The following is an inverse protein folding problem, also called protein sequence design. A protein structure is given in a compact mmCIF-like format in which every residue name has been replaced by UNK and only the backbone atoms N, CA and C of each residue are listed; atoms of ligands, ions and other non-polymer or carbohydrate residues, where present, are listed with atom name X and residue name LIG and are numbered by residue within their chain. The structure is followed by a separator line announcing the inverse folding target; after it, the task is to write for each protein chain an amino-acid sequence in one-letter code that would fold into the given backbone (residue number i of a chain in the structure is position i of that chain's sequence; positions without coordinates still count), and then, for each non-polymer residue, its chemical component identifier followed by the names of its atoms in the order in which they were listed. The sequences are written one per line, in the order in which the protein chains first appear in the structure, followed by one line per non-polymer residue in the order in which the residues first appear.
data_IF_572809765039
#
_entry.id   IF_572809765039
#
_cell.length_a   1.000
_cell.length_b   1.000
_cell.length_c   1.000
_cell.angle_alpha   90.00
_cell.angle_beta   90.00
_cell.angle_gamma   90.00
#
_symmetry.space_group_name_H-M   'P 1'
#
loop_
_entity.id
_entity.type
_entity.pdbx_description
1 polymer ?
#
# COMPACT_ATOMS: atom_id res chain seq x y z
N UNK A 1 -33.33 -1.49 -13.77
CA UNK A 1 -33.09 -0.85 -15.24
C UNK A 1 -33.67 -1.74 -16.26
N UNK A 2 -34.56 -1.05 -16.67
CA UNK A 2 -35.25 -1.79 -18.34
C UNK A 2 -35.29 -1.05 -19.43
N UNK A 3 -33.84 -0.36 -19.41
CA UNK A 3 -33.17 0.53 -21.06
C UNK A 3 -32.59 -0.30 -21.94
N UNK A 4 -32.73 -0.16 -22.69
CA UNK A 4 -31.56 -0.96 -23.68
C UNK A 4 -30.29 -0.42 -23.46
N UNK A 5 -29.62 -1.34 -23.42
CA UNK A 5 -28.57 -0.81 -23.44
C UNK A 5 -27.42 -1.09 -24.90
N UNK A 6 -27.70 -1.85 -25.31
CA UNK A 6 -27.03 -1.62 -26.87
C UNK A 6 -28.36 -1.52 -27.57
N UNK A 7 -28.25 -0.46 -28.40
CA UNK A 7 -29.74 -0.17 -29.55
C UNK A 7 -28.46 -0.31 -31.51
N UNK A 8 -29.44 -0.79 -32.21
CA UNK A 8 -28.83 -0.98 -32.91
C UNK A 8 -30.05 -0.41 -34.24
N UNK A 9 -29.72 -0.91 -35.53
CA UNK A 9 -30.88 -0.30 -36.52
C UNK A 9 -31.65 -1.38 -36.19
N UNK A 10 -31.51 -2.62 -36.11
CA UNK A 10 -32.39 -3.55 -36.73
C UNK A 10 -32.97 -4.48 -34.94
N UNK A 11 -32.36 -4.00 -33.34
CA UNK A 11 -32.57 -4.60 -32.51
C UNK A 11 -32.26 -3.44 -31.65
N UNK A 12 -33.23 -3.52 -30.39
CA UNK A 12 -32.89 -3.22 -29.08
C UNK A 12 -32.98 -4.24 -28.19
N UNK A 13 -31.63 -4.39 -27.06
CA UNK A 13 -31.42 -5.53 -26.34
C UNK A 13 -30.76 -4.83 -24.98
N UNK A 14 -30.94 -5.30 -24.40
CA UNK A 14 -29.78 -5.48 -22.54
C UNK A 14 -29.10 -6.26 -22.70
N UNK A 15 -27.58 -6.25 -22.52
CA UNK A 15 -26.66 -7.25 -22.85
C UNK A 15 -25.56 -6.76 -22.14
N UNK A 16 -25.72 -5.56 -21.57
CA UNK A 16 -24.42 -4.81 -21.05
C UNK A 16 -24.91 -5.02 -19.07
N UNK A 17 -24.26 -5.55 -18.41
CA UNK A 17 -24.93 -5.80 -17.10
C UNK A 17 -23.79 -5.61 -16.44
N UNK A 18 -23.61 -4.94 -15.06
CA UNK A 18 -22.56 -4.77 -13.78
C UNK A 18 -23.65 -5.44 -12.63
N UNK A 19 -22.80 -6.59 -11.96
CA UNK A 19 -23.14 -6.96 -10.98
C UNK A 19 -22.00 -6.38 -10.23
N UNK A 20 -22.79 -6.13 -8.51
CA UNK A 20 -22.42 -5.65 -7.24
C UNK A 20 -23.02 -5.94 -6.21
N UNK A 21 -21.96 -6.43 -5.17
CA UNK A 21 -22.22 -6.55 -4.20
C UNK A 21 -22.43 -5.35 -3.01
N UNK A 22 -22.27 -4.00 -3.40
CA UNK A 22 -22.80 -2.84 -2.69
C UNK A 22 -24.16 -2.62 -2.55
N UNK A 23 -24.56 -2.39 -1.35
CA UNK A 23 -26.11 -2.68 -1.42
C UNK A 23 -27.00 -1.11 -1.04
N UNK A 24 -25.94 -0.06 -1.68
CA UNK A 24 -26.59 1.45 -1.96
C UNK A 24 -26.28 1.84 -3.01
N UNK A 25 -26.54 1.68 -4.43
CA UNK A 25 -26.35 2.14 -5.92
C UNK A 25 -27.31 2.90 -6.20
N UNK A 26 -27.23 3.87 -7.27
CA UNK A 26 -28.58 4.27 -8.37
C UNK A 26 -27.47 3.50 -9.79
N UNK A 27 -28.63 3.03 -10.42
CA UNK A 27 -27.92 2.38 -11.88
C UNK A 27 -28.92 3.24 -12.75
N UNK A 28 -28.19 3.62 -13.83
CA UNK A 28 -28.95 4.61 -15.13
C UNK A 28 -28.27 3.97 -16.02
N UNK A 29 -28.78 4.00 -16.97
CA UNK A 29 -28.83 3.35 -18.62
C UNK A 29 -28.28 5.19 -19.38
N UNK A 30 -27.48 5.60 -19.89
CA UNK A 30 -26.90 6.90 -20.49
C UNK A 30 -26.89 6.62 -21.88
N UNK A 31 -27.87 7.29 -22.99
CA UNK A 31 -27.80 7.45 -24.38
C UNK A 31 -26.36 8.04 -24.74
N UNK A 32 -25.64 7.01 -25.59
CA UNK A 32 -24.36 7.07 -26.10
C UNK A 32 -24.69 7.64 -27.71
N UNK A 33 -24.31 8.67 -28.58
CA UNK A 33 -24.54 9.11 -29.69
C UNK A 33 -23.04 8.43 -30.59
N UNK A 34 -22.23 7.88 -29.88
CA UNK A 34 -20.82 7.69 -30.94
C UNK A 34 -20.86 6.09 -30.63
N UNK A 35 -21.63 4.94 -30.58
CA UNK A 35 -21.40 3.85 -30.37
C UNK A 35 -23.12 3.24 -30.54
N UNK A 36 -23.62 1.85 -31.25
CA UNK A 36 -24.76 1.08 -30.66
C UNK A 36 -24.74 0.78 -29.29
N UNK A 37 -23.97 1.14 -28.66
CA UNK A 37 -23.79 0.70 -26.93
C UNK A 37 -24.23 2.01 -26.29
N UNK A 38 -25.30 1.97 -25.40
CA UNK A 38 -25.68 3.33 -24.39
C UNK A 38 -24.94 2.32 -23.01
N UNK A 39 -24.36 4.00 -22.17
CA UNK A 39 -23.36 3.94 -21.35
C UNK A 39 -24.23 3.48 -19.97
N UNK A 40 -24.03 2.16 -19.57
CA UNK A 40 -24.45 1.62 -17.69
C UNK A 40 -23.72 2.48 -17.11
N UNK A 41 -24.62 3.41 -16.39
CA UNK A 41 -24.14 4.05 -15.09
C UNK A 41 -24.29 3.62 -14.30
N UNK A 42 -23.29 3.04 -13.26
CA UNK A 42 -23.44 2.65 -11.91
C UNK A 42 -23.22 3.90 -10.77
N UNK A 43 -23.78 4.37 -10.42
CA UNK A 43 -23.42 5.17 -8.87
C UNK A 43 -23.09 4.69 -7.45
N UNK A 44 -22.24 4.53 -7.02
CA UNK A 44 -22.13 3.79 -5.69
C UNK A 44 -22.58 4.98 -4.35
N UNK A 45 -23.57 5.06 -4.18
CA UNK A 45 -23.93 5.98 -2.59
C UNK A 45 -23.29 5.33 -1.47
N UNK A 46 -22.59 6.68 -0.66
CA UNK A 46 -21.77 6.41 0.50
C UNK A 46 -20.76 5.46 0.76
N UNK A 47 -19.94 5.12 -0.28
CA UNK A 47 -18.49 5.19 -0.30
C UNK A 47 -18.12 5.86 0.50
N UNK A 48 -17.77 5.29 2.00
CA UNK A 48 -16.85 5.85 2.99
C UNK A 48 -15.72 6.07 2.65
N UNK A 49 -15.23 7.20 2.29
CA UNK A 49 -13.40 7.41 2.16
C UNK A 49 -13.10 6.62 3.33
N UNK A 50 -12.90 5.93 3.41
CA UNK A 50 -11.88 5.22 4.68
C UNK A 50 -10.80 5.12 3.27
N UNK A 51 -10.03 6.72 3.24
CA UNK A 51 -8.51 6.60 3.02
C UNK A 51 -8.17 6.09 4.48
N UNK A 52 -7.98 4.58 4.40
CA UNK A 52 -7.30 3.71 5.18
C UNK A 52 -6.09 4.50 5.08
N UNK A 53 -5.51 5.04 5.89
CA UNK A 53 -3.68 5.42 5.93
C UNK A 53 -3.12 4.26 5.67
N UNK A 54 -2.56 4.51 4.58
CA UNK A 54 -1.46 3.32 4.47
C UNK A 54 -0.40 3.46 4.94
N UNK A 55 -0.07 2.75 6.39
CA UNK A 55 1.56 3.08 6.75
C UNK A 55 1.97 1.79 6.36
N UNK A 56 3.19 2.17 6.05
CA UNK A 56 4.29 1.57 6.05
C UNK A 56 5.37 1.37 7.18
N UNK A 57 6.20 0.58 7.25
CA UNK A 57 7.69 -0.11 8.53
C UNK A 57 8.24 0.44 7.79
N UNK A 58 9.29 1.03 8.30
CA UNK A 58 10.36 0.94 7.53
C UNK A 58 11.81 1.29 8.28
N UNK A 59 12.92 1.02 8.13
CA UNK A 59 14.53 1.45 8.90
C UNK A 59 14.44 2.55 8.19
N UNK A 60 15.68 3.84 8.35
CA UNK A 60 16.10 4.64 7.54
C UNK A 60 17.39 4.28 7.80
N UNK A 61 18.48 4.22 7.01
CA UNK A 61 19.90 4.17 7.07
C UNK A 61 20.65 5.53 6.83
N UNK A 62 20.58 6.28 7.74
CA UNK A 62 21.19 7.02 7.35
C UNK A 62 22.64 7.26 7.82
N UNK A 63 23.90 8.29 7.32
CA UNK A 63 25.25 8.34 7.28
C UNK A 63 25.80 8.38 8.95
N UNK A 64 24.84 9.28 9.43
CA UNK A 64 25.51 9.47 10.96
C UNK A 64 24.83 7.93 11.89
N UNK A 65 23.74 7.39 11.51
CA UNK A 65 23.19 5.91 12.15
C UNK A 65 24.34 4.90 11.53
N UNK A 66 24.79 4.76 10.05
CA UNK A 66 25.45 3.91 10.25
C UNK A 66 27.40 3.88 10.92
N UNK A 67 27.62 5.58 10.56
CA UNK A 67 28.79 5.96 11.32
C UNK A 67 28.81 5.18 12.63
N UNK A 68 27.61 5.91 13.30
CA UNK A 68 27.34 5.44 14.84
C UNK A 68 27.49 4.08 15.53
N UNK A 69 26.52 3.48 14.50
CA UNK A 69 26.54 1.99 14.66
C UNK A 69 27.67 0.99 14.39
N UNK A 70 28.74 1.81 13.60
CA UNK A 70 30.07 0.96 13.80
C UNK A 70 30.82 1.47 14.17
N UNK A 71 30.56 2.50 14.90
CA UNK A 71 31.66 2.65 15.98
C UNK A 71 31.49 1.75 16.98
N UNK A 72 29.91 2.10 17.48
CA UNK A 72 29.58 1.25 18.66
C UNK A 72 29.82 -0.89 18.82
N UNK A 73 29.80 -1.00 17.17
CA UNK A 73 29.84 -2.28 17.18
C UNK A 73 31.53 -2.63 17.25
N UNK A 74 32.15 -1.57 16.74
CA UNK A 74 33.77 -2.12 16.81
C UNK A 74 34.20 -1.83 18.58
N UNK A 75 33.32 -1.13 18.90
CA UNK A 75 34.20 -0.76 20.64
C UNK A 75 33.24 -1.97 21.30
N UNK A 76 32.64 -2.91 20.66
CA UNK A 76 32.03 -3.83 21.69
C UNK A 76 33.20 -5.49 22.40
N UNK A 77 32.90 -5.48 23.36
CA UNK A 77 33.81 -6.48 24.02
C UNK A 77 33.67 -7.87 23.33
N UNK A 78 34.34 -8.39 21.97
CA UNK A 78 34.57 -9.96 21.66
C UNK A 78 34.83 -10.58 22.31
N UNK A 79 35.73 -10.45 23.73
CA UNK A 79 36.47 -11.94 24.14
C UNK A 79 35.84 -12.96 24.38
N UNK A 80 34.77 -12.78 24.94
CA UNK A 80 33.74 -14.07 25.17
C UNK A 80 32.95 -14.66 24.15
N UNK A 81 33.73 -14.30 22.63
CA UNK A 81 33.61 -14.78 21.52
C UNK A 81 34.55 -16.01 21.18
N UNK A 82 35.66 -15.50 21.47
CA UNK A 82 37.11 -16.28 21.10
C UNK A 82 37.17 -17.26 22.34
N UNK A 83 36.80 -16.73 23.27
CA UNK A 83 36.42 -18.24 24.85
C UNK A 83 35.34 -19.07 24.26
N UNK A 84 35.26 -19.03 23.76
CA UNK A 84 33.63 -19.98 23.59
C UNK A 84 34.20 -21.31 22.98
N UNK A 85 33.87 -22.21 23.65
CA UNK A 85 34.26 -23.97 22.81
C UNK A 85 33.36 -24.23 21.53
N UNK A 86 31.41 -23.93 21.97
CA UNK A 86 31.08 -24.44 20.87
C UNK A 86 30.73 -23.19 19.85
N UNK A 87 31.18 -23.31 18.72
CA UNK A 87 30.71 -22.49 17.26
C UNK A 87 29.93 -21.58 17.35
N UNK A 88 28.45 -22.54 17.92
CA UNK A 88 26.82 -22.18 17.63
C UNK A 88 26.54 -20.93 18.97
N UNK A 89 27.04 -21.69 19.80
CA UNK A 89 27.35 -20.43 21.42
C UNK A 89 27.77 -18.86 20.91
N UNK A 90 28.94 -19.59 20.55
CA UNK A 90 29.80 -17.90 19.89
C UNK A 90 28.86 -17.20 18.88
N UNK A 91 28.46 -17.85 17.87
CA UNK A 91 27.31 -17.30 16.54
C UNK A 91 26.31 -16.78 17.23
N UNK A 92 25.91 -16.96 18.12
CA UNK A 92 24.30 -16.92 18.72
C UNK A 92 24.68 -15.27 20.05
N UNK A 93 26.12 -15.82 20.60
CA UNK A 93 26.37 -14.13 21.36
C UNK A 93 26.64 -13.16 20.44
N UNK A 94 27.78 -13.07 19.51
CA UNK A 94 28.01 -12.36 18.17
C UNK A 94 26.24 -11.60 17.73
N UNK A 95 25.39 -12.64 17.06
CA UNK A 95 23.93 -12.24 16.50
C UNK A 95 23.18 -11.45 17.31
N UNK A 96 23.37 -11.53 18.83
CA UNK A 96 22.56 -10.86 19.34
C UNK A 96 22.91 -9.74 19.69
N UNK A 97 24.41 -9.31 19.91
CA UNK A 97 24.80 -8.37 20.52
C UNK A 97 24.98 -7.58 18.87
N UNK A 98 24.93 -8.18 17.80
CA UNK A 98 24.77 -6.87 16.50
C UNK A 98 23.60 -6.67 16.02
N UNK A 99 22.84 -7.56 16.68
CA UNK A 99 21.10 -7.44 16.56
C UNK A 99 20.61 -6.19 17.53
N UNK A 100 20.81 -6.42 19.08
CA UNK A 100 20.64 -5.24 19.63
C UNK A 100 20.93 -3.88 18.97
N UNK A 101 22.13 -3.58 18.91
CA UNK A 101 22.59 -2.59 18.18
C UNK A 101 22.20 -2.03 16.49
N UNK A 102 21.69 -3.16 16.07
CA UNK A 102 21.36 -3.15 14.91
C UNK A 102 19.64 -1.94 15.02
N UNK A 103 19.40 -2.85 15.92
CA UNK A 103 17.47 -1.99 16.07
C UNK A 103 17.64 -1.17 16.87
N UNK A 104 18.85 -0.49 17.61
CA UNK A 104 18.64 0.66 18.69
C UNK A 104 19.03 1.86 16.85
N UNK A 105 20.09 1.26 16.12
CA UNK A 105 20.36 2.37 15.23
C UNK A 105 19.33 2.57 13.91
N UNK A 106 18.85 1.20 13.64
CA UNK A 106 18.01 1.13 12.57
C UNK A 106 16.52 1.02 12.76
N UNK A 107 15.60 1.40 13.97
CA UNK A 107 14.72 1.10 14.33
C UNK A 107 13.46 1.58 13.56
N UNK A 108 12.61 -0.10 13.56
CA UNK A 108 11.22 0.20 12.48
C UNK A 108 10.63 1.50 13.31
N UNK A 109 10.45 2.14 11.67
CA UNK A 109 9.19 3.26 12.13
C UNK A 109 8.36 3.21 11.36
N UNK A 110 7.20 3.64 11.99
CA UNK A 110 5.88 3.83 11.36
C UNK A 110 5.94 5.30 10.38
N UNK A 111 5.73 5.10 9.14
CA UNK A 111 5.43 6.28 8.26
C UNK A 111 4.00 6.15 7.43
N UNK A 112 3.04 7.12 8.04
CA UNK A 112 2.04 7.20 6.62
C UNK A 112 2.17 7.99 5.52
N UNK A 113 2.03 7.16 4.30
CA UNK A 113 2.01 7.82 3.20
C UNK A 113 0.91 9.47 3.06
N UNK A 114 1.43 10.13 2.71
CA UNK A 114 0.59 11.34 2.12
C UNK A 114 -0.38 10.61 1.63
N UNK A 115 -2.01 10.63 1.58
CA UNK A 115 -2.63 10.45 0.66
C UNK A 115 -1.92 11.31 -0.47
N UNK A 116 -2.05 10.85 -1.46
CA UNK A 116 -1.63 11.39 -2.90
C UNK A 116 -2.70 12.24 -3.01
N UNK A 117 -2.35 13.63 -3.36
CA UNK A 117 -2.87 14.49 -3.80
C UNK A 117 -2.34 14.86 -5.10
N UNK A 118 -3.36 13.65 -5.47
CA UNK A 118 -3.02 14.06 -7.00
C UNK A 118 -2.12 15.53 -7.95
N UNK A 119 -1.30 15.56 -7.71
CA UNK A 119 -0.62 17.02 -8.52
C UNK A 119 -0.78 17.26 -9.68
N UNK A 120 -1.97 16.58 -10.46
CA UNK A 120 -1.80 17.03 -12.08
C UNK A 120 -3.87 17.04 -11.89
N UNK A 121 -4.52 17.08 -10.92
CA UNK A 121 -5.98 17.84 -11.16
C UNK A 121 -6.16 18.94 -10.36
N UNK A 122 -5.89 19.92 -11.29
CA UNK A 122 -6.84 21.09 -11.12
C UNK A 122 -7.47 21.10 -10.04
N UNK A 123 -8.13 21.89 -9.13
CA UNK A 123 -9.64 22.22 -8.70
C UNK A 123 -10.54 23.21 -9.35
N UNK A 124 -10.81 22.96 -10.30
CA UNK A 124 -11.75 23.56 -11.29
C UNK A 124 -12.78 22.80 -11.59
N UNK A 125 -13.61 22.62 -10.58
CA UNK A 125 -14.98 22.41 -11.07
C UNK A 125 -16.11 23.47 -10.34
#
# INVERSE_FOLDING_TARGET
VSDPTRVTHSSTSIIDNIFTNVPKFICRVVENNIADHNTVLLEIKDMINTTLREFTFKRRYGSVSISNFKQNLAAQNWSLLYDCSDINEAYQRFYITFKQLFDEYFPIKKHCRPTDTTSWINREV
#
